data_IF_758263507344
#
_entry.id   IF_758263507344
#
_cell.length_a   1.000
_cell.length_b   1.000
_cell.length_c   1.000
_cell.angle_alpha   90.00
_cell.angle_beta   90.00
_cell.angle_gamma   90.00
#
_symmetry.space_group_name_H-M   'P 1'
#
loop_
_entity.id
_entity.type
_entity.pdbx_description
1 polymer ?
#
# COMPACT_ATOMS: atom_id res chain seq x y z
N UNK A 1 20.91 -21.12 18.85
CA UNK A 1 20.87 -19.41 18.00
C UNK A 1 21.96 -18.81 18.92
N UNK A 2 22.90 -17.67 18.61
CA UNK A 2 24.07 -17.24 19.01
C UNK A 2 22.95 -15.89 19.43
N UNK A 3 23.06 -15.95 21.00
CA UNK A 3 22.69 -14.46 21.19
C UNK A 3 22.63 -13.40 20.71
N UNK A 4 24.41 -12.96 20.56
CA UNK A 4 24.76 -11.74 19.45
C UNK A 4 24.40 -11.59 18.71
N UNK A 5 23.97 -12.41 17.94
CA UNK A 5 23.17 -12.61 16.34
C UNK A 5 21.96 -11.96 16.75
N UNK A 6 21.44 -12.54 17.32
CA UNK A 6 19.66 -11.87 17.93
C UNK A 6 19.51 -10.87 18.38
N UNK A 7 20.42 -9.87 19.35
CA UNK A 7 20.70 -8.86 19.68
C UNK A 7 21.18 -7.76 18.89
N UNK A 8 21.82 -7.81 17.53
CA UNK A 8 22.54 -7.51 16.58
C UNK A 8 21.28 -7.01 15.71
N UNK A 9 20.77 -8.12 15.30
CA UNK A 9 19.36 -8.29 14.58
C UNK A 9 18.34 -6.84 15.49
N UNK A 10 18.17 -7.45 16.49
CA UNK A 10 17.07 -6.34 17.42
C UNK A 10 17.52 -5.05 16.96
N UNK A 11 18.59 -4.68 16.94
CA UNK A 11 19.24 -3.31 16.76
C UNK A 11 19.07 -2.80 15.75
N UNK A 12 19.50 -3.36 14.58
CA UNK A 12 19.26 -2.67 13.38
C UNK A 12 18.35 -3.48 12.73
N UNK A 13 17.08 -4.24 13.11
CA UNK A 13 16.21 -3.79 12.46
C UNK A 13 15.08 -3.49 12.24
N UNK A 14 14.32 -2.50 10.97
CA UNK A 14 13.60 -1.43 10.86
C UNK A 14 12.67 -2.14 10.75
N UNK A 15 12.38 -3.71 10.86
CA UNK A 15 10.67 -3.93 10.23
C UNK A 15 11.28 -5.34 9.90
N UNK A 16 9.97 -5.83 9.37
CA UNK A 16 9.69 -6.87 8.04
C UNK A 16 10.14 -6.04 6.84
N UNK A 17 10.36 -7.13 6.14
CA UNK A 17 10.78 -6.58 4.66
C UNK A 17 9.65 -6.59 3.98
N UNK A 18 9.87 -5.58 3.18
CA UNK A 18 8.40 -4.96 2.06
C UNK A 18 8.70 -5.51 1.20
N UNK A 19 7.83 -6.62 0.30
CA UNK A 19 7.81 -7.02 -1.20
C UNK A 19 7.56 -5.72 -1.99
N UNK A 20 8.48 -5.77 -3.24
CA UNK A 20 8.32 -5.07 -4.16
C UNK A 20 6.93 -5.72 -4.92
N UNK A 21 6.56 -4.70 -6.08
CA UNK A 21 5.33 -5.14 -6.94
C UNK A 21 5.50 -4.46 -7.84
N UNK A 22 5.47 -5.48 -9.16
CA UNK A 22 5.13 -4.54 -10.45
C UNK A 22 3.85 -4.42 -10.51
N UNK A 23 3.91 -3.09 -11.14
CA UNK A 23 1.83 -2.49 -11.78
C UNK A 23 1.56 -3.88 -12.49
N UNK A 24 1.90 -4.59 -13.53
CA UNK A 24 1.65 -5.80 -14.10
C UNK A 24 0.65 -6.71 -12.86
N UNK A 25 1.85 -7.16 -12.21
CA UNK A 25 1.59 -8.40 -11.11
C UNK A 25 0.51 -7.76 -10.39
N UNK A 26 0.47 -6.69 -9.87
CA UNK A 26 -0.23 -6.13 -8.75
C UNK A 26 -1.75 -6.15 -9.86
N UNK A 27 -1.63 -5.49 -10.55
CA UNK A 27 -2.93 -6.09 -11.57
C UNK A 27 -3.55 -6.93 -11.67
N UNK A 28 -2.91 -8.14 -11.94
CA UNK A 28 -2.53 -9.75 -11.91
C UNK A 28 -3.55 -10.39 -10.84
N UNK A 29 -2.77 -10.00 -9.44
CA UNK A 29 -3.28 -10.41 -8.26
C UNK A 29 -5.02 -10.00 -7.83
N UNK A 30 -4.83 -8.64 -8.01
CA UNK A 30 -6.19 -8.02 -7.70
C UNK A 30 -7.56 -8.39 -8.66
N UNK A 31 -7.23 -8.81 -9.98
CA UNK A 31 -7.85 -9.29 -10.76
C UNK A 31 -8.51 -10.59 -10.48
N UNK A 32 -7.10 -11.59 -9.59
CA UNK A 32 -7.68 -12.92 -8.90
C UNK A 32 -8.29 -12.94 -7.55
N UNK A 33 -8.62 -11.67 -7.18
CA UNK A 33 -9.02 -11.63 -6.16
C UNK A 33 -8.11 -12.16 -4.65
N UNK A 34 -6.98 -12.18 -5.50
CA UNK A 34 -5.58 -12.60 -4.17
C UNK A 34 -5.23 -10.90 -3.52
N UNK A 35 -5.26 -10.40 -3.90
CA UNK A 35 -4.36 -8.74 -3.37
C UNK A 35 -6.03 -7.46 -3.35
N UNK A 36 -5.82 -6.76 -2.34
CA UNK A 36 -6.42 -5.54 -2.30
C UNK A 36 -5.47 -4.30 -3.11
N UNK A 37 -5.69 -3.25 -3.87
CA UNK A 37 -4.99 -2.21 -4.46
C UNK A 37 -5.44 -1.05 -3.35
N UNK A 38 -4.50 -0.41 -2.73
CA UNK A 38 -4.74 0.61 -2.21
C UNK A 38 -3.85 2.06 -2.52
N UNK A 39 -4.72 3.49 -2.71
CA UNK A 39 -3.77 4.38 -3.51
C UNK A 39 -3.61 5.28 -1.67
N UNK A 40 -2.77 5.12 -1.71
CA UNK A 40 -2.37 5.83 -0.33
C UNK A 40 -2.18 7.32 -0.19
N UNK A 41 -2.06 8.35 -1.60
CA UNK A 41 -2.10 9.83 -1.87
C UNK A 41 -2.90 10.73 -1.02
N UNK A 42 -3.43 11.35 -0.97
CA UNK A 42 -4.14 12.43 -0.45
C UNK A 42 -5.57 12.95 -1.43
N UNK A 43 -6.30 12.93 -1.06
CA UNK A 43 -7.52 13.53 -1.57
C UNK A 43 -7.56 14.21 -3.26
N UNK A 44 -6.54 15.42 -2.57
CA UNK A 44 -6.49 16.28 -3.95
C UNK A 44 -5.76 15.56 -4.96
N UNK A 45 -4.86 14.51 -4.75
CA UNK A 45 -3.86 14.09 -5.57
C UNK A 45 -4.96 13.17 -6.52
N UNK A 46 -5.95 12.76 -5.92
CA UNK A 46 -6.84 11.81 -6.11
C UNK A 46 -7.54 12.07 -7.70
N UNK A 47 -7.66 13.32 -7.66
CA UNK A 47 -8.38 14.34 -8.76
C UNK A 47 -7.88 14.11 -9.89
N UNK A 48 -6.59 13.68 -9.86
CA UNK A 48 -5.38 13.68 -11.74
C UNK A 48 -5.74 12.51 -11.59
N UNK A 49 -6.69 11.19 -11.46
CA UNK A 49 -6.99 9.80 -11.51
C UNK A 49 -6.28 8.75 -10.34
N UNK A 50 -6.65 8.05 -10.71
CA UNK A 50 -6.09 6.73 -9.98
C UNK A 50 -5.94 5.17 -10.30
N UNK A 51 -5.48 4.44 -10.08
CA UNK A 51 -5.59 2.73 -10.36
C UNK A 51 -6.87 2.54 -10.31
N UNK A 52 -7.54 2.40 -11.69
CA UNK A 52 -8.83 1.81 -11.73
C UNK A 52 -9.29 0.91 -10.12
N UNK A 53 -8.76 -0.02 -10.06
CA UNK A 53 -9.30 -0.88 -9.03
C UNK A 53 -8.96 -0.68 -7.81
N UNK A 54 -8.50 0.21 -7.38
CA UNK A 54 -7.73 0.80 -6.42
C UNK A 54 -8.72 1.39 -5.40
N UNK A 55 -8.65 1.10 -4.10
CA UNK A 55 -9.56 1.85 -2.61
C UNK A 55 -8.70 2.92 -2.41
N UNK A 56 -9.75 3.55 -2.14
CA UNK A 56 -8.73 5.45 -1.42
C UNK A 56 -8.46 5.63 -0.25
N UNK A 57 -7.70 5.44 0.39
CA UNK A 57 -7.33 5.39 1.73
C UNK A 57 -5.98 5.82 2.09
N UNK A 58 -6.66 7.68 2.48
CA UNK A 58 -5.29 8.75 2.88
C UNK A 58 -4.37 8.07 3.19
N UNK A 59 -3.41 8.53 3.29
CA UNK A 59 -2.12 8.31 4.25
C UNK A 59 -2.32 9.14 5.40
N UNK A 60 -3.04 10.30 5.41
CA UNK A 60 -3.25 11.23 6.64
C UNK A 60 -3.80 10.34 7.44
N UNK A 61 -5.00 9.86 6.66
CA UNK A 61 -6.24 9.22 8.17
C UNK A 61 -5.06 7.75 8.78
N UNK A 62 -4.92 7.43 8.03
CA UNK A 62 -3.82 6.13 8.58
C UNK A 62 -2.92 6.75 10.05
N UNK A 63 -2.53 8.23 9.76
CA UNK A 63 -1.66 8.59 10.71
C UNK A 63 -2.82 9.15 11.94
N UNK A 64 -3.90 9.67 11.77
CA UNK A 64 -4.81 10.33 12.35
C UNK A 64 -6.14 9.97 12.34
N UNK A 65 -6.08 8.74 13.40
CA UNK A 65 -7.03 8.32 14.05
C UNK A 65 -7.85 6.88 12.98
N UNK A 66 -6.99 6.62 11.46
CA UNK A 66 -7.16 5.61 11.06
C UNK A 66 -9.07 5.07 10.56
N UNK A 67 -9.61 6.23 10.88
CA UNK A 67 -11.52 5.68 10.74
C UNK A 67 -11.95 5.56 9.58
N UNK A 68 -10.89 5.31 8.13
CA UNK A 68 -11.13 4.88 7.29
C UNK A 68 -10.61 3.69 7.02
N UNK A 69 -8.95 3.50 7.40
CA UNK A 69 -8.09 2.48 7.08
C UNK A 69 -8.66 1.30 8.21
N UNK A 70 -9.41 1.66 9.22
CA UNK A 70 -10.15 0.54 10.15
C UNK A 70 -10.37 -0.67 9.66
N UNK A 71 -12.01 -0.13 9.40
CA UNK A 71 -13.03 -1.33 8.67
C UNK A 71 -12.15 -1.68 7.65
N UNK A 72 -11.63 -1.13 6.66
CA UNK A 72 -10.54 -1.81 5.64
C UNK A 72 -9.73 -2.98 5.83
N UNK A 73 -9.14 -2.56 6.85
CA UNK A 73 -7.74 -3.62 7.52
C UNK A 73 -8.81 -4.89 8.08
N UNK A 74 -9.87 -4.81 8.48
CA UNK A 74 -10.62 -5.79 9.40
C UNK A 74 -10.65 -6.78 8.16
N UNK A 75 -11.55 -6.01 7.30
CA UNK A 75 -11.84 -6.89 5.73
C UNK A 75 -10.82 -7.37 5.05
N UNK A 76 -9.61 -6.82 5.04
CA UNK A 76 -8.51 -7.61 4.02
C UNK A 76 -8.22 -9.08 5.01
N UNK A 77 -8.18 -8.91 6.22
CA UNK A 77 -7.74 -10.12 6.98
C UNK A 77 -6.18 -10.28 6.87
N UNK A 78 -6.39 -11.40 6.41
CA UNK A 78 -4.97 -12.26 5.55
C UNK A 78 -4.89 -11.71 4.46
N UNK A 79 -5.01 -11.17 3.50
CA UNK A 79 -5.09 -10.85 2.03
C UNK A 79 -3.56 -9.97 1.83
N UNK A 80 -3.10 -10.15 0.89
CA UNK A 80 -2.56 -9.01 0.27
C UNK A 80 -2.65 -8.03 0.40
N UNK A 81 -2.09 -6.73 1.11
CA UNK A 81 -2.30 -5.31 0.46
C UNK A 81 -1.17 -4.50 0.15
N UNK A 82 -1.36 -4.04 -1.03
CA UNK A 82 -0.59 -3.39 -2.04
C UNK A 82 -0.61 -2.27 -2.21
N UNK A 83 0.08 -1.39 -2.09
CA UNK A 83 0.03 -0.04 -1.09
C UNK A 83 0.74 0.92 -2.80
N UNK A 84 0.68 1.98 -3.27
CA UNK A 84 1.20 2.77 -3.88
C UNK A 84 0.48 4.47 -3.75
N UNK A 85 1.89 4.86 -3.74
CA UNK A 85 1.39 6.79 -3.93
C UNK A 85 1.74 6.73 -5.09
N UNK A 86 2.69 8.45 -4.83
CA UNK A 86 3.21 9.39 -5.88
C UNK A 86 4.65 8.20 -6.40
N UNK A 87 5.63 8.49 -5.58
CA UNK A 87 6.65 8.02 -5.79
C UNK A 87 6.91 6.49 -5.03
N UNK A 88 6.09 6.03 -4.39
CA UNK A 88 6.60 4.90 -3.48
C UNK A 88 7.27 5.32 -2.19
N UNK A 89 7.52 6.13 -1.68
CA UNK A 89 8.85 6.52 -0.47
C UNK A 89 7.15 6.61 0.53
N UNK A 90 6.17 7.13 0.35
CA UNK A 90 4.56 7.24 1.46
C UNK A 90 4.23 5.85 1.48
N UNK A 91 3.49 5.24 0.85
CA UNK A 91 3.25 3.96 0.25
C UNK A 91 4.31 2.73 1.32
N UNK A 92 5.54 3.42 0.95
CA UNK A 92 6.98 1.97 1.73
C UNK A 92 6.77 2.39 3.24
N UNK A 93 6.77 3.73 3.23
CA UNK A 93 6.31 4.20 4.72
C UNK A 93 5.30 3.04 5.32
N UNK A 94 4.39 3.32 5.20
CA UNK A 94 2.84 2.99 5.50
C UNK A 94 3.05 1.32 5.46
N UNK A 95 3.82 0.95 4.36
CA UNK A 95 3.72 -0.82 4.43
C UNK A 95 4.25 -1.57 4.98
N UNK A 96 5.84 -0.29 5.52
CA UNK A 96 6.73 -0.93 6.51
C UNK A 96 5.87 -0.96 8.08
N UNK A 97 5.31 -0.35 8.41
CA UNK A 97 3.84 -0.01 9.60
C UNK A 97 3.22 -1.16 10.05
N UNK A 98 2.81 -1.37 8.82
CA UNK A 98 1.57 -2.45 8.65
C UNK A 98 1.82 -4.26 8.80
N UNK A 99 3.50 -4.04 7.79
CA UNK A 99 4.01 -5.60 8.35
C UNK A 99 4.36 -5.53 9.45
N UNK A 100 4.91 -4.59 10.36
CA UNK A 100 5.28 -4.55 11.43
C UNK A 100 3.71 -4.99 12.96
N UNK A 101 2.65 -4.38 12.16
CA UNK A 101 1.21 -4.67 12.63
C UNK A 101 0.99 -6.34 12.50
N UNK A 102 1.36 -6.73 11.74
CA UNK A 102 0.96 -8.43 10.94
C UNK A 102 0.26 -8.76 10.11
N UNK A 103 0.06 -7.38 8.97
CA UNK A 103 -0.97 -7.57 7.98
C UNK A 103 0.50 -7.62 6.90
N UNK A 104 0.09 -8.41 5.72
CA UNK A 104 0.49 -9.16 4.50
C UNK A 104 0.31 -7.52 3.73
N UNK A 105 1.81 -7.10 3.36
CA UNK A 105 1.53 -6.23 2.53
C UNK A 105 3.01 -6.08 1.40
N UNK A 106 2.37 -5.25 0.66
CA UNK A 106 3.57 -5.17 -0.57
C UNK A 106 3.31 -3.43 -0.98
N UNK A 107 4.55 -3.02 -1.83
CA UNK A 107 4.61 -1.86 -2.13
C UNK A 107 4.61 -2.03 -3.85
N UNK A 108 3.97 -0.90 -4.59
CA UNK A 108 3.63 -1.11 -6.06
C UNK A 108 4.59 0.32 -6.38
N UNK A 109 4.84 1.06 -5.87
CA UNK A 109 5.63 2.29 -6.03
C UNK A 109 5.12 3.50 -6.54
N UNK A 110 4.98 4.05 -7.51
CA UNK A 110 4.20 4.86 -8.05
C UNK A 110 3.01 4.85 -9.16
N UNK A 111 2.18 5.45 -8.80
CA UNK A 111 0.97 5.90 -9.45
C UNK A 111 1.18 5.52 -10.90
N UNK A 112 2.42 6.60 -12.01
CA UNK A 112 2.86 6.03 -12.89
C UNK A 112 3.45 5.00 -13.87
N UNK A 113 3.96 4.26 -12.47
CA UNK A 113 4.06 3.04 -13.18
C UNK A 113 3.24 2.70 -13.60
N UNK A 114 1.96 2.20 -12.99
CA UNK A 114 0.65 1.83 -13.60
C UNK A 114 0.44 2.44 -14.92
N UNK A 115 0.38 3.97 -14.56
CA UNK A 115 -0.16 4.56 -15.99
C UNK A 115 0.49 3.90 -16.76
N UNK A 116 1.87 3.82 -17.04
CA UNK A 116 2.81 3.63 -18.02
C UNK A 116 3.15 2.35 -18.25
N UNK A 117 2.17 0.91 -17.73
CA UNK A 117 1.98 -0.06 -17.91
C UNK A 117 0.86 -0.23 -18.76
N UNK A 118 0.28 0.88 -19.25
CA UNK A 118 -0.80 0.75 -19.81
C UNK A 118 -2.47 0.22 -19.19
N UNK A 119 -2.14 -0.07 -17.83
CA UNK A 119 -3.39 -0.21 -16.81
C UNK A 119 -4.32 0.30 -16.52
N UNK A 120 -5.54 -0.27 -16.37
CA UNK A 120 -6.76 1.11 -16.70
C UNK A 120 -6.75 2.09 -15.45
N UNK A 121 -7.07 3.72 -15.46
CA UNK A 121 -7.43 4.34 -14.99
C UNK A 121 -8.76 4.84 -14.45
N UNK A 122 -8.99 5.40 -13.73
CA UNK A 122 -10.38 5.87 -13.34
C UNK A 122 -10.18 7.39 -12.65
N UNK A 123 -11.09 7.95 -13.29
CA UNK A 123 -11.25 9.54 -12.56
C UNK A 123 -11.95 9.42 -11.14
N UNK A 124 -11.70 10.16 -10.28
CA UNK A 124 -12.56 10.71 -8.75
C UNK A 124 -13.32 11.89 -9.01
N UNK A 125 -14.56 11.72 -8.72
CA UNK A 125 -15.43 13.04 -8.82
C UNK A 125 -15.00 13.84 -8.08
N UNK A 126 -14.26 15.19 -8.42
CA UNK A 126 -14.23 16.09 -6.91
C UNK A 126 -15.43 16.47 -6.24
N UNK A 127 -15.56 16.56 -4.84
CA UNK A 127 -16.59 16.96 -4.26
C UNK A 127 -16.45 18.28 -4.36
N UNK A 128 -17.21 19.18 -5.37
CA UNK A 128 -17.68 20.48 -5.60
C UNK A 128 -18.54 20.74 -4.83
#
# INVERSE_FOLDING_TARGET
MNLLKTLFKSLFDTGPAVRRVAPSEAAQLVAEGKAALVDVREPSEWAGGVAAPAQLLAGSDFYNGRKQWTPFLKRAGQSEVILYCLSGARSGRLARQLAREGFKVANMGGVHGWSRAGLPMRKVKSRG
#
